data_IF_249474317017
#
_entry.id   IF_249474317017
#
_cell.length_a   1.000
_cell.length_b   1.000
_cell.length_c   1.000
_cell.angle_alpha   90.00
_cell.angle_beta   90.00
_cell.angle_gamma   90.00
#
_symmetry.space_group_name_H-M   'P 1'
#
loop_
_entity.id
_entity.type
_entity.pdbx_description
1 polymer ?
#
# COMPACT_ATOMS: atom_id res chain seq x y z
N UNK A 1 63.34 -14.19 -33.39
CA UNK A 1 62.66 -14.90 -31.97
C UNK A 1 62.73 -13.56 -31.52
N UNK A 2 61.60 -12.82 -31.33
CA UNK A 2 61.06 -11.55 -30.93
C UNK A 2 59.99 -11.58 -30.16
N UNK A 3 60.24 -11.44 -28.61
CA UNK A 3 59.19 -11.89 -27.40
C UNK A 3 58.48 -10.54 -27.50
N UNK A 4 57.09 -10.08 -27.76
CA UNK A 4 56.15 -8.54 -27.22
C UNK A 4 55.85 -9.29 -25.80
N UNK A 5 56.41 -8.54 -24.68
CA UNK A 5 55.58 -8.50 -23.42
C UNK A 5 54.82 -7.33 -23.51
N UNK A 6 53.34 -7.91 -23.57
CA UNK A 6 52.29 -7.00 -23.15
C UNK A 6 52.29 -6.80 -21.35
N UNK A 7 52.61 -5.17 -21.51
CA UNK A 7 52.11 -4.66 -19.81
C UNK A 7 50.59 -4.81 -19.87
N UNK A 8 49.96 -5.49 -18.96
CA UNK A 8 48.21 -5.29 -18.60
C UNK A 8 48.76 -4.53 -17.12
N UNK A 9 48.37 -3.13 -17.00
CA UNK A 9 48.42 -2.16 -15.84
C UNK A 9 46.94 -2.15 -15.70
N UNK A 10 47.45 -2.85 -14.24
CA UNK A 10 46.07 -2.66 -13.29
C UNK A 10 45.59 -1.55 -12.54
N UNK A 11 44.67 -0.74 -13.07
CA UNK A 11 44.45 0.61 -12.92
C UNK A 11 43.38 0.16 -11.93
N UNK A 12 43.42 0.16 -10.29
CA UNK A 12 43.23 0.25 -9.01
C UNK A 12 42.20 1.49 -8.94
N UNK A 13 41.28 1.67 -9.79
CA UNK A 13 40.09 2.65 -9.57
C UNK A 13 39.39 1.77 -8.19
N UNK A 14 40.36 2.88 -7.50
CA UNK A 14 39.74 3.01 -5.76
C UNK A 14 38.72 4.17 -6.33
N UNK A 15 37.71 4.15 -6.25
CA UNK A 15 36.27 4.32 -5.80
C UNK A 15 35.78 4.75 -4.67
N UNK A 16 36.45 5.63 -4.60
CA UNK A 16 36.11 6.27 -2.81
C UNK A 16 34.51 6.47 -3.27
N UNK A 17 33.58 5.54 -2.80
CA UNK A 17 32.33 5.85 -2.72
C UNK A 17 32.23 7.37 -1.74
N UNK A 18 31.89 8.01 -2.11
CA UNK A 18 31.87 9.65 -1.21
C UNK A 18 31.14 8.87 -0.09
N UNK A 19 31.72 9.04 1.33
CA UNK A 19 30.51 9.08 2.26
C UNK A 19 29.53 9.85 2.51
N UNK A 20 28.14 9.12 1.98
CA UNK A 20 27.28 9.41 1.74
C UNK A 20 26.89 9.66 3.35
N UNK A 21 26.77 11.13 3.19
CA UNK A 21 26.22 11.70 5.12
C UNK A 21 24.92 10.91 5.07
N UNK A 22 25.08 10.47 6.03
CA UNK A 22 24.06 9.22 6.59
C UNK A 22 23.38 10.46 7.23
N UNK A 23 21.83 10.66 6.79
CA UNK A 23 21.34 11.57 6.53
C UNK A 23 20.58 10.95 8.25
N UNK A 24 21.56 11.46 8.98
CA UNK A 24 20.95 10.65 10.58
C UNK A 24 19.50 11.09 11.21
N UNK A 25 18.79 9.74 10.31
CA UNK A 25 17.21 9.67 11.13
C UNK A 25 17.16 10.62 12.51
N UNK A 26 16.38 11.66 12.50
CA UNK A 26 16.01 11.96 13.56
C UNK A 26 15.43 10.80 14.53
N UNK A 27 16.14 11.13 15.88
CA UNK A 27 15.55 10.29 16.97
C UNK A 27 14.49 9.80 16.83
N UNK A 28 14.28 8.53 17.18
CA UNK A 28 12.42 8.37 17.18
C UNK A 28 11.55 9.38 17.76
N UNK A 29 12.29 9.47 19.12
CA UNK A 29 11.75 10.54 20.20
C UNK A 29 11.45 12.02 19.56
N UNK A 30 12.29 12.32 18.41
CA UNK A 30 11.99 13.97 17.35
C UNK A 30 10.52 14.13 16.11
N UNK A 31 9.80 13.21 16.29
CA UNK A 31 8.85 12.52 14.84
C UNK A 31 7.94 13.29 15.56
N UNK A 32 7.85 14.97 14.91
CA UNK A 32 6.43 15.09 14.74
C UNK A 32 5.33 15.01 13.55
N UNK A 33 3.81 14.94 13.85
CA UNK A 33 3.73 15.38 12.39
C UNK A 33 4.06 16.09 11.36
N UNK A 34 4.50 17.11 11.60
CA UNK A 34 5.47 18.13 10.55
C UNK A 34 6.41 17.75 10.48
N UNK A 35 7.61 17.15 10.97
CA UNK A 35 8.39 16.67 10.22
C UNK A 35 8.33 15.35 9.61
N UNK A 36 7.82 15.06 10.28
CA UNK A 36 7.19 13.22 9.19
C UNK A 36 6.56 13.69 8.24
N UNK A 37 5.67 14.08 8.03
CA UNK A 37 5.36 15.11 6.73
C UNK A 37 6.08 15.57 5.67
N UNK A 38 6.90 16.30 6.30
CA UNK A 38 7.81 16.77 5.53
C UNK A 38 8.78 16.11 5.04
N UNK A 39 9.26 14.96 5.71
CA UNK A 39 10.16 14.26 4.68
C UNK A 39 9.78 13.26 4.14
N UNK A 40 8.17 12.80 4.17
CA UNK A 40 7.41 12.14 3.43
C UNK A 40 7.05 12.85 1.99
N UNK A 41 7.39 13.81 2.35
CA UNK A 41 6.95 14.93 0.95
C UNK A 41 8.45 15.42 0.11
N UNK A 42 9.53 14.92 0.95
CA UNK A 42 10.71 15.13 -0.03
C UNK A 42 11.02 13.62 -0.79
N UNK A 43 12.01 14.18 -1.92
CA UNK A 43 12.48 13.44 -2.94
C UNK A 43 13.03 12.15 -2.68
N UNK A 44 11.96 11.06 -2.98
CA UNK A 44 12.39 9.33 -2.75
C UNK A 44 13.44 8.61 -3.09
N UNK A 45 14.40 9.75 -3.40
CA UNK A 45 16.01 9.36 -3.60
C UNK A 45 16.80 9.48 -2.68
N UNK A 46 16.09 10.84 -1.85
CA UNK A 46 16.66 10.81 -0.37
C UNK A 46 16.22 10.26 0.61
N UNK A 47 15.00 9.29 0.69
CA UNK A 47 14.74 8.68 1.66
C UNK A 47 15.46 7.35 2.31
N UNK A 48 15.38 7.14 3.06
CA UNK A 48 16.28 6.18 3.99
C UNK A 48 15.03 5.34 4.72
N UNK A 49 15.19 4.01 4.03
CA UNK A 49 13.84 3.68 4.90
C UNK A 49 13.64 3.13 5.93
N UNK A 50 14.83 2.98 6.84
CA UNK A 50 14.53 3.21 8.40
C UNK A 50 13.70 4.27 8.65
N UNK A 51 14.32 5.81 8.26
CA UNK A 51 13.66 6.69 8.39
C UNK A 51 12.08 6.86 7.96
N UNK A 52 11.99 6.59 6.37
CA UNK A 52 10.55 6.30 6.48
C UNK A 52 9.54 5.66 7.15
N UNK A 53 10.48 4.42 7.40
CA UNK A 53 9.28 3.39 8.31
C UNK A 53 9.11 4.47 9.49
N UNK A 54 10.34 5.06 10.14
CA UNK A 54 9.64 6.17 11.64
C UNK A 54 8.90 7.06 11.22
N UNK A 55 9.13 8.06 10.16
CA UNK A 55 8.24 8.68 9.55
C UNK A 55 6.94 8.34 9.98
N UNK A 56 6.07 7.31 9.13
CA UNK A 56 5.08 6.62 8.79
C UNK A 56 4.31 6.26 10.44
N UNK A 57 5.28 5.58 10.98
CA UNK A 57 4.66 5.32 12.40
C UNK A 57 4.68 6.45 13.30
N UNK A 58 5.54 7.52 13.43
CA UNK A 58 4.74 8.87 13.84
C UNK A 58 3.58 9.48 12.76
N UNK A 59 3.35 9.29 11.77
CA UNK A 59 2.02 9.80 10.82
C UNK A 59 0.81 8.50 11.65
N UNK A 60 0.97 7.32 12.53
CA UNK A 60 0.58 5.93 12.60
C UNK A 60 -0.40 6.45 14.48
N UNK A 61 0.27 8.01 14.83
CA UNK A 61 -0.31 8.73 16.32
C UNK A 61 -1.86 8.89 15.97
N UNK A 62 -2.87 8.12 16.91
CA UNK A 62 -3.87 8.69 16.95
C UNK A 62 -4.36 10.51 16.67
N UNK A 63 -3.77 10.56 17.30
CA UNK A 63 -3.92 11.91 17.76
C UNK A 63 -2.94 13.04 16.79
N UNK A 64 -2.45 12.67 15.56
CA UNK A 64 -2.08 12.79 14.44
C UNK A 64 -2.94 12.75 13.40
N UNK A 65 -3.33 14.33 12.75
CA UNK A 65 -4.30 13.93 11.44
C UNK A 65 -3.44 13.86 10.17
N UNK A 66 -3.12 13.01 9.63
CA UNK A 66 -2.11 12.86 8.24
C UNK A 66 -3.09 13.07 7.24
N UNK A 67 -2.55 13.44 6.27
CA UNK A 67 -3.30 13.65 4.66
C UNK A 67 -2.93 11.77 4.23
N UNK A 68 -4.47 11.24 3.83
CA UNK A 68 -4.48 9.96 3.66
C UNK A 68 -3.90 9.88 1.95
N UNK A 69 -3.69 10.76 1.40
CA UNK A 69 -3.54 11.20 0.26
C UNK A 69 -1.97 10.88 -0.01
N UNK A 70 -1.37 11.20 1.05
CA UNK A 70 0.33 11.36 1.28
C UNK A 70 0.62 9.61 1.79
N UNK A 71 -0.18 8.67 2.61
CA UNK A 71 -0.06 7.74 3.29
C UNK A 71 -0.02 6.73 1.90
N UNK A 72 -1.07 7.29 0.95
CA UNK A 72 -1.25 5.87 0.09
C UNK A 72 -0.20 5.50 -0.99
N UNK A 73 0.72 6.71 -0.43
CA UNK A 73 2.08 6.62 -1.96
C UNK A 73 3.22 5.52 -1.03
N UNK A 74 2.99 5.07 0.12
CA UNK A 74 3.34 4.04 1.18
C UNK A 74 3.10 2.77 1.53
N UNK A 75 1.62 2.50 0.52
CA UNK A 75 1.11 1.42 0.70
C UNK A 75 2.21 0.10 0.08
N UNK A 76 2.85 0.14 -0.60
CA UNK A 76 4.23 -0.52 -1.07
C UNK A 76 5.20 -0.60 -0.15
N UNK A 77 5.12 0.29 0.92
CA UNK A 77 6.82 0.34 1.52
C UNK A 77 6.65 -0.67 2.55
N UNK A 78 7.56 -1.79 2.39
CA UNK A 78 7.66 -2.55 3.60
C UNK A 78 8.60 -2.43 4.22
N UNK A 79 8.82 -2.43 6.18
CA UNK A 79 9.78 -2.32 6.99
C UNK A 79 11.50 -3.26 6.38
N UNK A 80 12.19 -2.08 6.27
CA UNK A 80 13.52 -2.87 6.07
C UNK A 80 13.89 -3.84 7.26
N UNK A 81 13.77 -3.41 8.71
CA UNK A 81 14.51 -4.30 9.72
C UNK A 81 13.22 -4.72 10.66
N UNK A 82 13.38 -5.89 10.57
CA UNK A 82 12.89 -6.74 12.05
C UNK A 82 13.70 -7.36 13.32
N UNK A 83 14.82 -7.36 12.77
CA UNK A 83 15.89 -7.64 13.34
C UNK A 83 15.59 -6.60 14.78
N UNK A 84 15.42 -6.64 15.94
CA UNK A 84 15.24 -6.15 17.32
C UNK A 84 13.53 -6.19 17.42
N UNK A 85 12.70 -5.99 16.96
CA UNK A 85 11.32 -6.47 17.15
C UNK A 85 11.37 -7.91 17.47
N UNK A 86 10.86 -8.29 19.07
CA UNK A 86 10.97 -9.62 19.34
C UNK A 86 9.46 -10.40 18.37
N UNK A 87 9.78 -11.26 17.87
CA UNK A 87 8.56 -11.77 17.22
C UNK A 87 7.80 -11.98 17.64
N UNK A 88 7.62 -12.00 18.85
CA UNK A 88 6.47 -11.81 19.76
C UNK A 88 5.48 -10.40 19.75
N UNK A 89 6.17 -9.66 19.43
CA UNK A 89 5.36 -8.46 19.66
C UNK A 89 4.58 -7.98 17.63
N UNK A 90 4.63 -8.92 16.85
CA UNK A 90 4.44 -8.79 15.75
C UNK A 90 3.19 -9.78 14.82
N UNK A 91 2.36 -9.12 15.64
CA UNK A 91 0.94 -10.52 15.63
C UNK A 91 0.38 -9.83 14.11
N UNK A 92 0.38 -8.64 13.29
CA UNK A 92 -0.51 -8.48 12.07
C UNK A 92 0.35 -7.69 10.95
N UNK A 93 -0.16 -8.08 9.94
CA UNK A 93 0.61 -7.58 8.26
C UNK A 93 0.66 -5.77 8.72
N UNK A 94 -0.28 -5.10 9.45
CA UNK A 94 0.21 -3.61 9.81
C UNK A 94 1.36 -3.83 10.54
N UNK A 95 1.94 -4.29 11.00
CA UNK A 95 3.59 -4.39 11.72
C UNK A 95 4.77 -4.27 10.68
N UNK A 96 4.47 -5.08 9.43
CA UNK A 96 5.33 -4.98 8.12
C UNK A 96 5.08 -3.86 7.31
N UNK A 97 3.90 -3.61 7.14
CA UNK A 97 3.26 -2.05 6.26
C UNK A 97 2.71 -0.73 7.01
N UNK A 98 3.97 -0.20 7.53
CA UNK A 98 3.63 1.00 8.20
C UNK A 98 2.61 2.09 7.33
N UNK A 99 2.21 2.04 6.35
CA UNK A 99 1.64 2.75 5.27
C UNK A 99 0.40 2.93 5.75
N UNK A 100 -0.21 1.50 5.89
CA UNK A 100 -1.08 0.95 6.31
C UNK A 100 -1.94 0.90 7.56
N UNK A 101 -0.81 1.09 8.42
CA UNK A 101 -0.94 1.28 10.08
C UNK A 101 -1.16 2.47 9.89
N UNK A 102 -0.71 3.47 9.37
CA UNK A 102 -1.44 5.06 9.35
C UNK A 102 -2.29 5.09 8.65
N UNK A 103 -2.70 4.55 7.91
CA UNK A 103 -4.10 3.96 7.20
C UNK A 103 -5.36 4.32 7.73
N UNK A 104 -5.00 3.09 8.50
CA UNK A 104 -5.83 2.51 9.66
C UNK A 104 -5.92 3.15 10.70
N UNK A 105 -5.36 4.42 11.21
CA UNK A 105 -5.47 5.35 12.36
C UNK A 105 -5.85 6.05 12.01
N UNK A 106 -5.68 6.69 10.41
CA UNK A 106 -6.32 7.64 10.28
C UNK A 106 -8.15 7.50 10.01
N UNK A 107 -8.72 6.04 10.02
CA UNK A 107 -9.42 5.65 9.98
C UNK A 107 -10.31 5.88 8.68
N UNK A 108 -11.91 6.05 8.55
CA UNK A 108 -12.45 6.60 7.34
C UNK A 108 -12.10 7.32 6.74
N UNK A 109 -11.76 8.72 7.08
CA UNK A 109 -10.97 9.75 6.38
C UNK A 109 -10.17 8.86 5.44
N UNK A 110 -9.83 8.01 5.15
CA UNK A 110 -8.73 7.55 4.17
C UNK A 110 -9.56 6.39 3.15
N UNK A 111 -10.64 6.29 3.77
CA UNK A 111 -11.42 5.35 2.45
C UNK A 111 -11.64 5.83 1.15
N UNK A 112 -11.79 6.81 1.03
CA UNK A 112 -11.95 8.03 -0.09
C UNK A 112 -10.67 8.08 -1.64
N UNK A 113 -9.41 8.05 -0.21
CA UNK A 113 -7.56 7.88 -0.99
C UNK A 113 -7.58 6.23 -1.44
N UNK A 114 -7.98 5.45 -0.39
CA UNK A 114 -7.91 4.16 -0.72
C UNK A 114 -8.84 3.43 -2.03
N UNK A 115 -10.23 3.67 -2.41
CA UNK A 115 -10.75 4.39 -3.58
C UNK A 115 -9.98 4.71 -4.83
N UNK A 116 -9.34 5.80 -4.52
CA UNK A 116 -8.23 6.00 -5.49
C UNK A 116 -7.64 5.06 -6.26
N UNK A 117 -6.54 4.61 -5.39
CA UNK A 117 -5.86 3.87 -5.14
C UNK A 117 -6.23 2.65 -5.90
N UNK A 118 -6.78 2.00 -5.78
CA UNK A 118 -7.77 0.65 -6.08
C UNK A 118 -8.56 0.92 -7.68
N UNK A 119 -8.71 2.01 -7.85
CA UNK A 119 -9.22 2.57 -9.21
C UNK A 119 -8.23 2.81 -10.05
N UNK A 120 -7.18 2.93 -9.82
CA UNK A 120 -5.41 3.18 -10.68
C UNK A 120 -4.87 2.08 -10.73
N UNK A 121 -4.05 1.91 -12.19
CA UNK A 121 -3.21 0.75 -12.68
C UNK A 121 -1.97 0.86 -11.26
N UNK A 122 -2.23 0.57 -10.90
CA UNK A 122 -1.35 0.50 -9.05
C UNK A 122 -0.79 -1.13 -9.14
N UNK A 123 0.56 -1.54 -8.95
CA UNK A 123 1.39 -2.41 -8.02
C UNK A 123 0.09 -3.69 -7.44
N UNK A 124 -0.02 -4.93 -8.08
CA UNK A 124 -0.34 -6.27 -7.55
C UNK A 124 -0.25 -5.91 -5.58
N UNK A 125 0.93 -5.74 -5.47
CA UNK A 125 1.08 -5.95 -3.87
C UNK A 125 0.77 -4.39 -2.86
N UNK A 126 0.52 -3.36 -3.53
CA UNK A 126 0.03 -2.01 -2.96
C UNK A 126 -1.37 -2.17 -3.24
N UNK A 127 -2.06 -2.88 -4.02
CA UNK A 127 -3.41 -2.79 -4.16
C UNK A 127 -4.19 -3.93 -3.21
N UNK A 128 -3.52 -4.99 -2.78
CA UNK A 128 -3.58 -6.05 -1.71
C UNK A 128 -3.48 -5.12 -0.77
N UNK A 129 -2.54 -4.42 -0.44
CA UNK A 129 -2.26 -3.46 0.82
C UNK A 129 -3.44 -2.60 1.21
N UNK A 130 -3.51 -1.88 -0.37
CA UNK A 130 -5.16 -0.91 -0.20
C UNK A 130 -6.33 -1.56 0.48
N UNK A 131 -6.99 -3.01 0.06
CA UNK A 131 -8.34 -3.78 0.44
C UNK A 131 -7.75 -3.79 1.59
N UNK A 132 -6.54 -4.00 2.04
CA UNK A 132 -6.64 -4.69 3.44
C UNK A 132 -6.85 -3.46 4.22
N UNK A 133 -6.28 -2.52 4.15
CA UNK A 133 -6.29 -1.23 5.08
C UNK A 133 -8.07 -0.93 4.93
N UNK A 134 -8.76 -1.19 3.81
CA UNK A 134 -10.34 -0.66 3.68
C UNK A 134 -10.79 -1.72 4.71
N UNK A 135 -10.53 -3.07 4.20
CA UNK A 135 -11.03 -4.12 5.58
C UNK A 135 -10.84 -3.58 6.89
N UNK A 136 -9.71 -3.20 7.95
CA UNK A 136 -9.29 -2.96 8.90
C UNK A 136 -9.95 -1.83 9.65
N UNK A 137 -10.32 -0.97 8.32
CA UNK A 137 -10.87 -0.13 8.78
C UNK A 137 -12.15 0.04 9.33
N UNK A 138 -12.79 -0.82 8.12
CA UNK A 138 -14.28 -1.45 8.54
C UNK A 138 -14.14 -2.59 8.92
N UNK A 139 -13.25 -2.67 10.17
CA UNK A 139 -13.40 -3.20 11.52
C UNK A 139 -13.28 -5.04 11.27
N UNK A 140 -12.91 -5.16 10.46
CA UNK A 140 -11.91 -6.63 10.12
C UNK A 140 -13.50 -7.73 9.35
N UNK A 141 -14.39 -6.29 9.04
CA UNK A 141 -15.84 -6.88 8.36
C UNK A 141 -15.53 -7.64 7.00
N UNK A 142 -15.56 -8.88 6.32
CA UNK A 142 -15.56 -9.16 4.94
C UNK A 142 -16.78 -8.34 4.36
N UNK A 143 -17.82 -8.76 4.47
CA UNK A 143 -18.93 -7.99 3.43
C UNK A 143 -19.28 -6.59 3.54
N UNK A 144 -19.06 -5.62 4.82
CA UNK A 144 -18.82 -4.78 4.41
C UNK A 144 -17.67 -4.00 3.76
N UNK A 145 -16.57 -4.86 3.53
CA UNK A 145 -15.49 -4.67 2.80
C UNK A 145 -15.72 -4.49 1.03
N UNK A 146 -16.71 -5.78 0.82
CA UNK A 146 -16.95 -6.07 -0.49
C UNK A 146 -18.00 -5.05 -0.88
N UNK A 147 -18.95 -5.14 0.01
CA UNK A 147 -20.46 -3.53 -0.30
C UNK A 147 -19.56 -2.26 -0.58
N UNK A 148 -18.71 -2.01 -0.04
CA UNK A 148 -18.33 -0.47 -0.27
C UNK A 148 -17.80 -0.68 -1.03
N UNK A 149 -16.87 -1.62 -1.54
CA UNK A 149 -15.98 -1.80 -2.80
C UNK A 149 -16.76 -2.16 -4.19
N UNK A 150 -18.07 -2.54 -4.21
CA UNK A 150 -18.54 -2.90 -4.89
C UNK A 150 -19.89 -1.27 -5.48
N UNK A 151 -20.09 -0.81 -4.28
CA UNK A 151 -20.48 0.52 -4.61
C UNK A 151 -19.95 1.60 -4.83
N UNK A 152 -18.53 1.71 -4.29
CA UNK A 152 -17.57 2.35 -5.65
C UNK A 152 -17.36 2.08 -6.71
N UNK A 153 -17.47 0.80 -6.94
CA UNK A 153 -17.59 0.00 -8.71
C UNK A 153 -18.51 0.89 -9.30
N UNK A 154 -19.82 0.81 -9.33
CA UNK A 154 -21.00 1.19 -9.38
C UNK A 154 -21.01 2.95 -9.72
N UNK A 155 -20.35 3.37 -9.38
CA UNK A 155 -19.97 5.23 -9.00
C UNK A 155 -18.67 5.55 -10.42
N UNK A 156 -17.68 4.38 -10.45
CA UNK A 156 -16.56 4.36 -10.98
C UNK A 156 -16.98 4.30 -12.42
N UNK A 157 -16.01 5.17 -13.66
CA UNK A 157 -16.40 4.67 -15.18
C UNK A 157 -15.52 3.85 -15.50
N UNK A 158 -15.59 3.00 -16.60
CA UNK A 158 -14.50 1.92 -17.72
C UNK A 158 -13.54 1.56 -16.85
N UNK A 159 -12.37 1.47 -16.60
CA UNK A 159 -11.35 0.38 -16.11
C UNK A 159 -10.99 0.73 -14.72
N UNK A 160 -11.62 1.31 -14.20
CA UNK A 160 -11.69 1.66 -12.47
C UNK A 160 -12.77 0.97 -12.28
N UNK A 161 -13.63 1.22 -12.63
CA UNK A 161 -15.14 -0.05 -11.95
C UNK A 161 -14.39 -1.56 -12.24
N UNK A 162 -13.65 -2.27 -13.00
CA UNK A 162 -13.62 -3.33 -12.81
C UNK A 162 -12.34 -3.91 -11.95
N UNK A 163 -11.37 -2.60 -11.99
CA UNK A 163 -10.21 -2.97 -10.61
C UNK A 163 -11.27 -2.99 -9.42
N UNK A 164 -12.62 -2.18 -9.14
CA UNK A 164 -12.73 -2.15 -8.11
C UNK A 164 -13.57 -3.53 -8.01
N UNK A 165 -14.21 -3.78 -8.80
CA UNK A 165 -14.57 -5.17 -8.42
C UNK A 165 -13.74 -6.09 -8.70
N UNK A 166 -12.95 -6.34 -8.98
CA UNK A 166 -11.66 -7.10 -8.69
C UNK A 166 -10.83 -6.93 -7.07
N UNK A 167 -11.34 -5.83 -6.73
CA UNK A 167 -10.71 -5.74 -5.23
C UNK A 167 -11.82 -6.13 -4.55
N UNK A 168 -12.65 -5.93 -5.03
CA UNK A 168 -14.35 -6.69 -4.01
C UNK A 168 -14.00 -8.35 -4.23
N UNK A 169 -13.10 -8.77 -4.89
CA UNK A 169 -13.20 -10.25 -5.56
C UNK A 169 -12.05 -10.29 -4.50
N UNK A 170 -10.98 -9.39 -4.44
CA UNK A 170 -9.90 -9.66 -3.35
C UNK A 170 -10.26 -9.80 -1.78
N UNK A 171 -11.08 -8.84 -1.61
CA UNK A 171 -11.91 -8.88 0.03
C UNK A 171 -12.41 -10.27 0.15
N UNK A 172 -13.23 -10.99 -0.86
CA UNK A 172 -13.95 -11.79 -0.84
C UNK A 172 -13.26 -13.52 -0.66
N UNK A 173 -11.62 -13.24 -0.80
CA UNK A 173 -10.66 -14.02 -0.28
C UNK A 173 -10.72 -14.28 0.72
N UNK A 174 -10.64 -13.43 1.64
CA UNK A 174 -10.37 -13.12 2.99
C UNK A 174 -11.39 -13.36 3.72
N UNK A 175 -13.21 -13.79 3.46
CA UNK A 175 -13.66 -14.15 4.20
C UNK A 175 -13.44 -15.29 5.03
N UNK A 176 -14.15 -15.28 6.48
CA UNK A 176 -14.11 -16.48 7.05
C UNK A 176 -15.27 -17.70 6.43
N UNK A 177 -14.76 -18.55 7.35
CA UNK A 177 -15.42 -19.73 7.07
C UNK A 177 -17.04 -19.65 7.12
N UNK A 178 -17.14 -19.04 8.38
CA UNK A 178 -18.77 -18.70 8.50
C UNK A 178 -19.25 -17.99 7.90
N UNK A 179 -18.65 -16.82 6.98
CA UNK A 179 -19.34 -15.85 6.28
C UNK A 179 -18.96 -16.02 5.32
N UNK A 180 -18.28 -17.23 4.34
CA UNK A 180 -17.55 -17.29 2.75
C UNK A 180 -19.26 -17.37 1.90
N UNK A 181 -20.17 -18.24 2.08
CA UNK A 181 -21.41 -18.28 1.49
C UNK A 181 -21.99 -16.87 1.47
N UNK A 182 -22.14 -16.12 2.51
CA UNK A 182 -22.74 -14.45 2.80
C UNK A 182 -21.49 -13.90 1.58
N UNK A 183 -20.56 -13.93 1.55
CA UNK A 183 -19.96 -13.02 0.22
C UNK A 183 -19.89 -13.60 -0.96
N UNK A 184 -19.95 -14.66 -1.18
CA UNK A 184 -19.61 -15.24 -2.50
C UNK A 184 -21.60 -15.21 -3.07
N UNK A 185 -22.30 -15.03 -2.20
CA UNK A 185 -23.92 -14.32 -2.79
C UNK A 185 -23.87 -13.37 -3.16
N UNK A 186 -23.04 -12.30 -2.35
CA UNK A 186 -22.83 -11.03 -2.72
C UNK A 186 -22.36 -10.78 -4.11
N UNK A 187 -21.38 -11.52 -4.12
CA UNK A 187 -20.42 -11.17 -5.49
C UNK A 187 -21.83 -11.50 -6.35
N UNK A 188 -21.50 -13.09 -5.95
CA UNK A 188 -22.64 -13.41 -7.05
C UNK A 188 -23.36 -12.14 -7.77
N UNK A 189 -24.66 -11.98 -6.97
CA UNK A 189 -25.63 -11.17 -6.94
C UNK A 189 -25.23 -10.00 -7.65
N UNK A 190 -24.28 -9.17 -6.90
CA UNK A 190 -23.87 -7.71 -8.20
C UNK A 190 -22.94 -7.76 -9.08
N UNK A 191 -21.56 -8.50 -9.46
CA UNK A 191 -20.97 -8.93 -10.62
C UNK A 191 -21.81 -9.83 -11.83
N UNK A 192 -22.76 -10.84 -11.22
CA UNK A 192 -22.98 -11.48 -12.52
C UNK A 192 -24.80 -10.69 -12.92
N UNK A 193 -24.86 -10.19 -11.99
CA UNK A 193 -26.68 -9.14 -12.40
C UNK A 193 -26.13 -7.97 -13.37
N UNK A 194 -24.86 -8.06 -14.03
CA UNK A 194 -24.36 -7.21 -14.80
C UNK A 194 -24.23 -7.48 -15.92
N UNK A 195 -24.44 -9.13 -16.36
CA UNK A 195 -24.17 -9.38 -18.11
C UNK A 195 -25.13 -9.78 -18.79
N UNK A 196 -26.10 -9.84 -17.98
CA UNK A 196 -27.69 -9.84 -18.69
C UNK A 196 -28.46 -8.88 -19.07
N UNK A 197 -28.12 -7.30 -18.68
CA UNK A 197 -28.87 -6.04 -18.93
C UNK A 197 -28.75 -5.13 -20.28
N UNK A 198 -27.57 -5.85 -20.78
CA UNK A 198 -27.27 -4.75 -22.15
C UNK A 198 -26.68 -5.72 -23.57
N UNK A 199 -27.84 -6.18 -23.85
CA UNK A 199 -28.14 -6.30 -25.05
C UNK A 199 -29.47 -5.29 -26.17
N UNK A 200 -29.56 -4.38 -25.82
CA UNK A 200 -30.70 -3.38 -26.13
C UNK A 200 -30.07 -3.90 -27.81
N UNK A 201 -31.59 -4.24 -28.65
CA UNK A 201 -31.31 -4.49 -29.95
C UNK A 201 -30.57 -3.74 -31.11
N UNK A 202 -29.66 -3.77 -31.67
CA UNK A 202 -29.32 -2.89 -33.11
C UNK A 202 -29.87 -2.86 -33.72
N UNK A 203 -31.29 -2.17 -34.04
CA UNK A 203 -31.85 -1.89 -35.07
C UNK A 203 -30.69 -1.32 -35.95
N UNK A 204 -31.15 -2.34 -37.44
CA UNK A 204 -30.71 -1.93 -38.52
C UNK A 204 -31.56 -0.40 -38.90
#
# INVERSE_FOLDING_TARGET
MTIRTILIGALLFQYSLPAQAEARCPSAANWNLHAATAYLLADSESQVASCTSQALLALADPEATPDPTLLTRYLGFMRPDLHGLNMLTIDTVEDFCPGVKALVVAGERSLPALVDVLSANREEHERRNAVRAVKLILHRNSLSTIEFLLDAAEEAPGTAHRRLEDAARLAGAWCGDLELAECDALLDKRLTGLDTASVPGSTR
#
